data_IF_931884059902
#
_entry.id   IF_931884059902
#
_cell.length_a   1.000
_cell.length_b   1.000
_cell.length_c   1.000
_cell.angle_alpha   90.00
_cell.angle_beta   90.00
_cell.angle_gamma   90.00
#
_symmetry.space_group_name_H-M   'P 1'
#
loop_
_entity.id
_entity.type
_entity.pdbx_description
1 polymer ?
#
# COMPACT_ATOMS: atom_id res chain seq x y z
N UNK A 1 -49.78 -18.08 -61.58
CA UNK A 1 -50.14 -18.30 -60.24
C UNK A 1 -48.57 -19.04 -59.70
N UNK A 2 -47.65 -19.82 -60.40
CA UNK A 2 -46.33 -20.39 -59.80
C UNK A 2 -44.85 -19.10 -59.55
N UNK A 3 -45.01 -18.05 -59.75
CA UNK A 3 -44.29 -16.64 -59.79
C UNK A 3 -44.61 -16.21 -58.04
N UNK A 4 -46.08 -16.76 -57.52
CA UNK A 4 -46.15 -15.94 -56.43
C UNK A 4 -46.21 -16.83 -55.18
N UNK A 5 -46.30 -18.32 -55.41
CA UNK A 5 -45.58 -19.51 -54.90
C UNK A 5 -44.16 -19.91 -54.95
N UNK A 6 -43.26 -19.63 -55.71
CA UNK A 6 -41.85 -19.53 -55.79
C UNK A 6 -41.37 -18.45 -54.44
N UNK A 7 -41.77 -17.51 -54.70
CA UNK A 7 -41.64 -16.13 -53.82
C UNK A 7 -42.23 -16.22 -52.39
N UNK A 8 -43.26 -16.85 -52.18
CA UNK A 8 -43.51 -17.27 -50.79
C UNK A 8 -42.74 -18.43 -50.36
N UNK A 9 -42.16 -19.26 -51.22
CA UNK A 9 -41.13 -20.64 -51.08
C UNK A 9 -39.64 -19.69 -50.53
N UNK A 10 -39.33 -18.61 -51.33
CA UNK A 10 -38.27 -18.03 -51.15
C UNK A 10 -37.73 -17.24 -49.73
N UNK A 11 -39.36 -16.51 -49.35
CA UNK A 11 -39.86 -16.19 -48.13
C UNK A 11 -39.41 -16.80 -47.37
N UNK A 12 -39.97 -18.24 -46.95
CA UNK A 12 -39.36 -18.70 -46.30
C UNK A 12 -38.54 -19.37 -45.56
N UNK A 13 -38.16 -19.88 -47.10
CA UNK A 13 -36.51 -20.27 -46.75
C UNK A 13 -35.53 -18.96 -46.05
N UNK A 14 -35.53 -17.93 -46.70
CA UNK A 14 -34.72 -16.38 -46.27
C UNK A 14 -35.68 -16.42 -44.81
N UNK A 15 -36.61 -16.68 -44.10
CA UNK A 15 -37.21 -16.34 -42.48
C UNK A 15 -36.14 -17.77 -41.71
N UNK A 16 -36.29 -18.62 -42.25
CA UNK A 16 -35.87 -20.12 -41.95
C UNK A 16 -34.23 -19.29 -41.81
N UNK A 17 -33.30 -19.31 -42.52
CA UNK A 17 -32.43 -18.79 -42.79
C UNK A 17 -31.74 -17.80 -41.51
N UNK A 18 -32.59 -16.70 -41.13
CA UNK A 18 -32.28 -15.49 -40.71
C UNK A 18 -32.63 -16.28 -39.19
N UNK A 19 -33.86 -16.99 -38.79
CA UNK A 19 -33.94 -17.69 -37.44
C UNK A 19 -33.03 -18.38 -37.53
N UNK A 20 -32.21 -19.44 -38.20
CA UNK A 20 -30.80 -20.52 -37.67
C UNK A 20 -29.58 -19.42 -37.63
N UNK A 21 -29.40 -18.23 -38.50
CA UNK A 21 -28.56 -17.53 -37.97
C UNK A 21 -28.15 -16.78 -36.75
N UNK A 22 -29.41 -16.45 -36.61
CA UNK A 22 -29.77 -15.80 -34.76
C UNK A 22 -29.51 -16.58 -34.30
N UNK A 23 -30.47 -17.98 -34.05
CA UNK A 23 -29.83 -18.94 -33.66
C UNK A 23 -28.58 -19.27 -32.75
N UNK A 24 -27.59 -19.80 -34.22
CA UNK A 24 -26.05 -19.45 -34.12
C UNK A 24 -25.33 -18.44 -33.13
N UNK A 25 -25.73 -17.00 -33.31
CA UNK A 25 -24.95 -15.91 -33.03
C UNK A 25 -25.52 -15.85 -31.66
N UNK A 26 -27.00 -16.08 -30.94
CA UNK A 26 -27.09 -16.28 -29.28
C UNK A 26 -26.56 -17.34 -29.05
N UNK A 27 -26.32 -18.46 -29.62
CA UNK A 27 -25.43 -19.51 -29.01
C UNK A 27 -24.52 -19.19 -29.04
N UNK A 28 -23.64 -19.17 -29.72
CA UNK A 28 -22.15 -18.39 -29.68
C UNK A 28 -21.97 -17.16 -28.71
N UNK A 29 -22.57 -16.28 -28.89
CA UNK A 29 -22.42 -15.07 -28.04
C UNK A 29 -22.53 -15.04 -26.51
N UNK A 30 -22.62 -16.23 -25.37
CA UNK A 30 -22.42 -16.85 -24.59
C UNK A 30 -20.88 -17.58 -23.90
N UNK A 31 -20.26 -17.71 -25.41
CA UNK A 31 -19.24 -18.59 -25.07
C UNK A 31 -18.26 -17.84 -24.84
N UNK A 32 -18.37 -17.29 -23.07
CA UNK A 32 -17.10 -16.85 -22.74
C UNK A 32 -15.61 -17.61 -22.63
N UNK A 33 -15.34 -17.77 -23.59
CA UNK A 33 -13.70 -18.71 -24.03
C UNK A 33 -12.70 -18.16 -22.97
N UNK A 34 -12.81 -18.98 -22.17
CA UNK A 34 -11.42 -18.45 -20.58
C UNK A 34 -10.27 -18.45 -21.66
N UNK A 35 -10.13 -16.95 -21.83
CA UNK A 35 -8.37 -16.57 -22.57
C UNK A 35 -7.06 -16.75 -22.37
N UNK A 36 -6.55 -18.24 -22.70
CA UNK A 36 -5.27 -18.23 -21.73
C UNK A 36 -4.26 -18.04 -23.16
N UNK A 37 -4.14 -16.77 -22.74
CA UNK A 37 -3.03 -16.18 -23.64
C UNK A 37 -1.06 -16.23 -23.01
N UNK A 38 -0.78 -17.49 -23.80
CA UNK A 38 0.74 -17.00 -23.50
C UNK A 38 1.41 -16.17 -24.00
N UNK A 39 2.56 -14.97 -23.44
CA UNK A 39 3.17 -13.99 -23.92
C UNK A 39 4.48 -14.33 -23.37
N UNK A 40 5.71 -13.74 -24.56
CA UNK A 40 6.95 -13.40 -23.77
C UNK A 40 7.40 -11.89 -23.09
N UNK A 41 6.21 -10.98 -23.91
CA UNK A 41 6.14 -9.77 -23.00
C UNK A 41 5.63 -9.10 -22.77
N UNK A 42 4.96 -8.08 -21.77
CA UNK A 42 3.64 -7.74 -21.56
C UNK A 42 4.00 -6.47 -21.24
N UNK A 43 3.59 -5.23 -22.58
CA UNK A 43 3.93 -3.74 -21.72
C UNK A 43 2.38 -2.99 -21.22
N UNK A 44 1.85 -2.72 -20.03
CA UNK A 44 1.14 -2.18 -19.83
C UNK A 44 1.10 -1.17 -18.62
N UNK A 45 0.56 -0.54 -18.30
CA UNK A 45 0.29 0.72 -17.48
C UNK A 45 -0.30 -0.49 -16.11
N UNK A 46 -0.97 -0.98 -15.97
CA UNK A 46 -1.67 -1.18 -15.15
C UNK A 46 -2.04 -2.96 -15.14
N UNK A 47 -1.96 -3.65 -14.51
CA UNK A 47 -2.62 -5.25 -14.36
C UNK A 47 -3.23 -5.46 -12.84
N UNK A 48 -4.61 -5.44 -12.82
CA UNK A 48 -5.34 -6.35 -11.92
C UNK A 48 -5.88 -7.52 -11.95
N UNK A 49 -5.28 -7.87 -10.89
CA UNK A 49 -6.12 -9.32 -10.63
C UNK A 49 -7.17 -9.42 -9.51
N UNK A 50 -8.26 -10.10 -9.98
CA UNK A 50 -9.84 -10.06 -9.26
C UNK A 50 -9.82 -10.99 -8.99
N UNK A 51 -10.67 -11.34 -8.32
CA UNK A 51 -12.12 -12.33 -8.25
C UNK A 51 -13.14 -12.53 -8.56
N UNK A 52 -13.61 -13.47 -9.28
CA UNK A 52 -15.01 -13.56 -10.02
C UNK A 52 -15.90 -12.68 -10.23
N UNK A 53 -16.40 -12.09 -8.44
CA UNK A 53 -17.44 -11.15 -8.28
C UNK A 53 -16.51 -9.67 -8.55
N UNK A 54 -15.17 -9.77 -8.85
CA UNK A 54 -14.87 -8.44 -9.03
C UNK A 54 -14.06 -7.50 -8.17
N UNK A 55 -14.02 -8.66 -6.94
CA UNK A 55 -13.18 -7.72 -5.60
C UNK A 55 -11.89 -7.68 -6.23
N UNK A 56 -11.03 -6.93 -5.70
CA UNK A 56 -9.44 -6.59 -6.20
C UNK A 56 -8.41 -7.54 -5.04
N UNK A 57 -7.46 -8.39 -5.05
CA UNK A 57 -6.96 -8.96 -4.91
C UNK A 57 -5.31 -8.25 -4.92
N UNK A 58 -5.23 -7.95 -6.16
CA UNK A 58 -3.62 -7.22 -6.27
C UNK A 58 -3.46 -6.23 -7.34
N UNK A 59 -3.29 -5.34 -7.20
CA UNK A 59 -2.75 -3.70 -8.41
C UNK A 59 -1.35 -4.11 -8.60
N UNK A 60 -0.83 -4.08 -9.70
CA UNK A 60 0.07 -3.69 -10.11
C UNK A 60 0.02 -2.14 -11.26
N UNK A 61 0.58 -1.19 -10.92
CA UNK A 61 0.63 -0.14 -11.77
C UNK A 61 1.64 1.26 -11.53
N UNK A 62 1.90 1.64 -13.05
CA UNK A 62 2.30 2.82 -12.86
C UNK A 62 1.75 3.68 -11.77
N UNK A 63 2.57 5.36 -11.98
CA UNK A 63 1.94 5.91 -10.83
C UNK A 63 0.69 6.81 -11.16
N UNK A 64 0.50 7.18 -12.06
CA UNK A 64 -1.14 7.30 -12.62
C UNK A 64 -2.32 6.62 -12.93
N UNK A 65 -2.16 5.73 -12.98
CA UNK A 65 -2.68 3.91 -12.07
C UNK A 65 -3.00 3.60 -11.13
N UNK A 66 -2.37 4.24 -10.15
CA UNK A 66 -2.06 3.44 -8.97
C UNK A 66 -3.65 3.93 -8.14
N UNK A 67 -3.84 2.61 -7.39
CA UNK A 67 -5.15 2.52 -6.50
C UNK A 67 -4.79 3.10 -5.31
N UNK A 68 -5.55 4.11 -5.08
CA UNK A 68 -5.63 4.77 -4.06
C UNK A 68 -5.48 4.06 -2.04
N UNK A 69 -5.95 3.33 -2.78
CA UNK A 69 -6.40 2.20 -0.89
C UNK A 69 -7.87 1.90 -0.88
N UNK A 70 -7.89 0.65 -0.12
CA UNK A 70 -9.57 0.07 -0.08
C UNK A 70 -9.73 -0.43 1.35
N UNK A 71 -10.27 0.82 2.13
CA UNK A 71 -10.18 -0.40 3.83
C UNK A 71 -12.16 -0.42 4.31
N UNK A 72 -12.28 -0.92 5.00
CA UNK A 72 -13.66 -1.08 5.18
C UNK A 72 -14.82 -0.95 4.59
N UNK A 73 -13.95 -1.67 3.03
CA UNK A 73 -15.10 -1.74 1.94
C UNK A 73 -15.69 -0.03 0.91
N UNK A 74 -14.72 0.71 1.48
CA UNK A 74 -14.76 1.93 0.80
C UNK A 74 -13.23 2.25 0.15
N UNK A 75 -13.52 2.36 -0.40
CA UNK A 75 -11.84 3.28 -1.91
C UNK A 75 -11.51 4.63 -0.59
N UNK A 76 -10.62 5.07 -0.36
CA UNK A 76 -9.86 6.03 0.04
C UNK A 76 -9.90 6.97 -1.13
N UNK A 77 -10.09 8.18 -0.80
CA UNK A 77 -10.22 9.61 -1.79
C UNK A 77 -8.54 9.31 -2.18
N UNK A 78 -9.09 9.86 -3.71
CA UNK A 78 -7.80 10.02 -4.45
C UNK A 78 -6.61 10.67 -4.12
N UNK A 79 -5.71 9.83 -4.49
CA UNK A 79 -3.90 10.19 -3.34
C UNK A 79 -2.96 10.31 -4.67
N UNK A 80 -2.55 10.72 -4.44
CA UNK A 80 -0.79 10.62 -5.16
C UNK A 80 -0.01 9.50 -4.52
N UNK A 81 -0.10 8.55 -5.14
CA UNK A 81 0.87 7.09 -5.05
C UNK A 81 1.87 6.90 -6.03
N UNK A 82 2.94 6.63 -5.46
CA UNK A 82 4.34 6.18 -6.38
C UNK A 82 3.48 4.83 -7.08
N UNK A 83 4.31 4.37 -7.67
CA UNK A 83 4.27 2.97 -9.04
C UNK A 83 4.81 1.88 -7.74
N UNK A 84 3.97 0.81 -8.54
CA UNK A 84 4.38 -0.44 -7.45
C UNK A 84 3.10 -1.24 -7.57
N UNK A 85 2.98 -2.30 -6.83
CA UNK A 85 2.10 -3.15 -6.19
C UNK A 85 1.42 -3.56 -5.16
N UNK A 86 0.06 -2.97 -4.88
CA UNK A 86 -0.86 -3.19 -3.83
C UNK A 86 -1.71 -4.53 -3.72
N UNK A 87 -1.42 -4.73 -2.42
CA UNK A 87 -2.39 -6.20 -2.03
C UNK A 87 -3.60 -5.74 -1.36
N UNK A 88 -4.10 -7.13 -1.47
CA UNK A 88 -6.03 -6.47 -0.91
C UNK A 88 -5.70 -8.38 -0.50
N UNK A 89 -6.95 -7.98 0.64
CA UNK A 89 -7.37 -9.44 1.50
C UNK A 89 -8.41 -9.77 0.71
N UNK A 90 -8.86 -10.90 1.83
CA UNK A 90 -10.31 -11.49 0.67
C UNK A 90 -11.98 -10.59 1.21
N UNK A 91 -11.25 -9.70 1.80
CA UNK A 91 -12.55 -8.82 2.39
C UNK A 91 -12.67 -6.94 1.24
N UNK A 92 -11.23 -7.41 0.38
CA UNK A 92 -11.12 -6.51 -0.31
C UNK A 92 -10.53 -5.20 0.16
N UNK A 93 -9.78 -4.96 1.15
CA UNK A 93 -8.96 -4.50 2.10
C UNK A 93 -7.40 -4.29 1.93
N UNK A 94 -6.75 -2.86 1.55
CA UNK A 94 -5.05 -2.90 1.35
C UNK A 94 -4.65 -3.61 2.22
N UNK A 95 -3.95 -4.47 2.44
CA UNK A 95 -3.07 -5.14 3.67
C UNK A 95 -1.56 -5.06 3.34
N UNK A 96 -0.81 -4.28 2.47
CA UNK A 96 0.06 -4.24 2.20
C UNK A 96 0.36 -3.40 0.77
N UNK A 97 1.84 -3.42 0.41
CA UNK A 97 2.69 -3.24 -0.90
C UNK A 97 4.15 -2.83 -0.92
N UNK A 98 4.50 -3.25 -2.39
CA UNK A 98 5.37 -2.85 -2.71
C UNK A 98 5.55 -1.47 -3.58
N UNK A 99 6.06 -0.35 -2.78
CA UNK A 99 5.99 0.60 -3.87
C UNK A 99 7.61 1.56 -4.09
N UNK A 100 7.71 2.14 -4.91
CA UNK A 100 8.75 2.77 -4.90
C UNK A 100 9.12 3.96 -6.06
N UNK A 101 9.99 4.65 -5.64
CA UNK A 101 9.79 5.77 -6.58
C UNK A 101 10.76 7.01 -6.50
N UNK A 102 11.22 8.05 -7.06
CA UNK A 102 11.46 9.55 -6.54
C UNK A 102 10.58 10.45 -7.33
N UNK A 103 10.74 11.51 -5.81
CA UNK A 103 10.36 12.65 -5.82
C UNK A 103 11.46 13.68 -5.24
N UNK A 104 10.91 15.03 -5.94
CA UNK A 104 11.81 15.87 -5.57
C UNK A 104 11.49 17.32 -6.79
N UNK A 105 11.85 18.29 -6.03
CA UNK A 105 11.81 19.82 -6.24
C UNK A 105 13.22 20.56 -5.90
N UNK A 106 13.44 21.75 -6.25
CA UNK A 106 14.21 22.69 -6.61
C UNK A 106 15.88 22.17 -5.68
N UNK A 107 16.30 20.60 -6.78
CA UNK A 107 17.59 20.42 -6.50
C UNK A 107 17.43 19.13 -5.60
N UNK A 108 16.76 19.15 -4.51
CA UNK A 108 16.49 18.16 -3.57
C UNK A 108 15.51 16.71 -4.11
N UNK A 109 16.29 15.69 -4.27
CA UNK A 109 15.24 14.47 -4.85
C UNK A 109 15.35 13.48 -3.32
N UNK A 110 14.17 12.99 -3.38
CA UNK A 110 14.07 11.50 -2.13
C UNK A 110 13.61 10.88 -2.99
N UNK A 111 14.84 9.23 -3.40
CA UNK A 111 14.92 8.25 -3.59
C UNK A 111 13.95 7.14 -2.86
N UNK A 112 13.20 5.97 -2.93
CA UNK A 112 12.96 5.29 -1.92
C UNK A 112 11.52 3.88 -2.68
N UNK A 113 11.96 3.07 -1.85
CA UNK A 113 11.52 1.68 -1.75
C UNK A 113 10.85 1.06 -0.56
N UNK A 114 9.46 0.90 -0.50
CA UNK A 114 9.03 0.21 0.91
C UNK A 114 8.38 -1.10 0.27
N UNK A 115 8.29 -1.91 0.98
CA UNK A 115 7.68 -3.28 0.92
C UNK A 115 7.09 -3.20 2.28
N UNK A 116 5.55 -3.34 2.65
CA UNK A 116 5.33 -3.01 3.49
C UNK A 116 4.05 -4.33 3.84
N UNK A 117 4.05 -4.86 5.35
CA UNK A 117 2.81 -5.56 5.30
C UNK A 117 2.00 -4.66 6.17
N UNK A 118 0.91 -4.72 6.33
CA UNK A 118 -0.31 -3.89 7.08
C UNK A 118 -0.88 -4.79 8.37
N UNK A 119 -1.35 -4.35 8.95
CA UNK A 119 -2.45 -4.93 10.29
C UNK A 119 -3.63 -5.46 9.83
N UNK A 120 -4.36 -5.95 10.06
CA UNK A 120 -5.75 -6.03 10.01
C UNK A 120 -6.54 -4.91 10.33
N UNK A 121 -7.40 -4.24 9.25
CA UNK A 121 -7.82 -2.63 9.50
C UNK A 121 -6.95 -1.83 10.12
N UNK A 122 -5.59 -1.80 9.66
CA UNK A 122 -4.89 -0.61 10.59
C UNK A 122 -4.20 -0.68 9.22
N UNK A 123 -2.76 -0.09 9.75
CA UNK A 123 -1.25 0.06 8.62
C UNK A 123 -0.04 -0.73 9.22
N UNK A 124 0.97 -0.08 8.28
CA UNK A 124 2.30 -0.80 8.27
C UNK A 124 2.32 -1.71 9.79
N UNK A 125 2.33 -3.12 10.26
CA UNK A 125 3.34 -3.32 11.24
C UNK A 125 4.75 -4.23 10.82
N UNK A 126 4.88 -4.76 9.42
CA UNK A 126 6.01 -5.03 9.11
C UNK A 126 6.80 -3.99 7.92
N UNK A 127 7.85 -3.50 7.72
CA UNK A 127 8.24 -2.91 6.69
C UNK A 127 9.74 -2.94 6.59
N UNK A 128 9.87 -2.68 5.21
CA UNK A 128 11.44 -3.29 4.53
C UNK A 128 11.77 -2.02 3.79
N UNK A 129 12.77 -0.92 4.16
CA UNK A 129 12.12 0.52 3.58
C UNK A 129 13.74 0.55 3.67
N UNK A 130 14.14 1.44 2.15
CA UNK A 130 15.23 2.29 1.59
C UNK A 130 15.12 3.66 1.38
N UNK A 131 14.89 4.36 2.04
CA UNK A 131 14.94 5.79 1.53
C UNK A 131 16.43 6.64 1.63
N UNK A 132 16.55 7.73 0.44
CA UNK A 132 17.45 8.23 0.20
C UNK A 132 17.30 9.88 -0.08
N UNK A 133 17.94 10.68 0.61
CA UNK A 133 17.75 11.83 -0.05
C UNK A 133 19.04 12.73 -0.12
N UNK A 134 18.80 13.54 -1.40
CA UNK A 134 19.67 13.79 -2.12
C UNK A 134 19.53 15.16 -2.13
N UNK A 135 21.18 15.93 -1.94
CA UNK A 135 20.92 17.18 -1.75
C UNK A 135 22.55 18.26 -2.23
N UNK A 136 22.33 18.15 -3.84
CA UNK A 136 24.34 18.38 -4.31
C UNK A 136 24.82 17.14 -4.07
N UNK A 137 25.79 17.28 -3.54
CA UNK A 137 26.35 15.40 -3.40
C UNK A 137 26.01 14.72 -2.46
N UNK A 138 25.67 15.39 -1.07
CA UNK A 138 24.97 14.87 -0.02
C UNK A 138 24.29 13.87 -0.13
N UNK A 139 24.23 12.66 -0.04
CA UNK A 139 23.18 11.36 0.31
C UNK A 139 23.21 11.21 2.07
N UNK A 140 22.14 11.56 2.25
CA UNK A 140 21.37 10.76 3.92
C UNK A 140 20.44 10.12 3.25
N UNK A 141 20.93 8.80 4.28
CA UNK A 141 19.88 7.38 3.76
C UNK A 141 19.63 6.82 5.18
N UNK A 142 18.26 6.11 4.99
CA UNK A 142 17.43 5.40 6.18
C UNK A 142 16.94 4.25 5.79
N UNK A 143 17.51 3.05 5.74
CA UNK A 143 17.21 1.66 5.38
C UNK A 143 16.99 0.73 6.78
N UNK A 144 16.39 -0.46 6.25
CA UNK A 144 16.54 -0.83 7.54
C UNK A 144 14.65 -2.00 7.65
N UNK A 145 14.84 -3.25 8.35
CA UNK A 145 13.72 -3.51 8.66
C UNK A 145 12.54 -2.72 9.45
N UNK A 146 11.65 -2.88 9.94
CA UNK A 146 10.81 -2.20 11.17
C UNK A 146 9.60 -3.47 11.43
N UNK A 147 9.29 -3.27 12.64
CA UNK A 147 8.24 -3.81 13.45
C UNK A 147 7.94 -2.98 14.26
N UNK A 148 6.20 -2.81 13.77
CA UNK A 148 5.11 -1.83 14.63
C UNK A 148 4.08 -2.56 14.92
N UNK A 149 3.31 -2.15 16.26
CA UNK A 149 1.90 -2.31 16.35
C UNK A 149 1.18 -1.50 16.84
N UNK A 150 0.19 -1.45 16.91
CA UNK A 150 -1.12 -0.37 17.15
C UNK A 150 -2.04 -1.02 18.34
N UNK A 151 -2.01 0.54 19.17
CA UNK A 151 -2.92 0.07 20.15
C UNK A 151 -4.70 -0.88 19.97
N UNK A 152 -4.79 -1.53 20.57
CA UNK A 152 -5.64 -2.62 21.05
C UNK A 152 -6.81 -1.80 20.66
N UNK A 153 -7.39 -2.17 19.42
CA UNK A 153 -9.17 -1.72 18.73
C UNK A 153 -9.09 -0.52 18.40
N UNK A 154 -7.80 0.21 17.53
CA UNK A 154 -7.34 1.21 17.46
C UNK A 154 -7.87 0.63 15.50
N UNK A 155 -8.53 1.48 14.65
CA UNK A 155 -8.63 1.31 13.43
C UNK A 155 -8.26 2.49 12.15
N UNK A 156 -7.17 1.91 11.35
CA UNK A 156 -6.87 3.48 10.28
C UNK A 156 -8.25 4.00 9.81
N UNK A 157 -9.58 3.25 9.94
CA UNK A 157 -10.61 4.58 9.42
C UNK A 157 -11.04 5.42 10.51
N UNK A 158 -10.93 5.32 11.99
CA UNK A 158 -10.89 5.58 12.89
C UNK A 158 -10.21 6.63 12.96
N UNK A 159 -8.94 6.22 12.78
CA UNK A 159 -7.55 7.62 13.65
C UNK A 159 -7.97 8.20 12.29
N UNK A 160 -7.57 8.30 11.23
CA UNK A 160 -8.20 8.87 9.91
C UNK A 160 -9.17 10.54 10.10
N UNK A 161 -10.46 9.81 10.53
CA UNK A 161 -11.85 10.62 10.45
C UNK A 161 -11.12 11.38 12.11
N UNK A 162 -10.35 10.99 13.05
CA UNK A 162 -10.40 11.85 14.17
C UNK A 162 -9.11 12.72 13.77
N UNK A 163 -7.93 12.40 13.26
CA UNK A 163 -7.65 13.10 12.17
C UNK A 163 -7.80 14.44 11.49
N UNK A 164 -8.83 14.26 10.72
CA UNK A 164 -9.36 15.38 9.77
C UNK A 164 -10.16 16.14 10.61
N UNK A 165 -10.64 15.72 11.91
CA UNK A 165 -11.54 16.57 12.56
C UNK A 165 -10.70 17.52 13.36
N UNK A 166 -9.69 17.33 13.98
CA UNK A 166 -8.59 17.38 14.49
C UNK A 166 -7.66 18.52 13.58
N UNK A 167 -7.91 18.63 12.14
CA UNK A 167 -7.33 19.88 11.62
C UNK A 167 -8.10 20.69 11.08
N UNK A 168 -9.19 21.32 11.20
CA UNK A 168 -10.27 22.08 11.58
C UNK A 168 -10.20 22.64 12.76
N UNK A 169 -9.83 22.22 13.97
CA UNK A 169 -9.20 23.09 15.59
C UNK A 169 -8.86 24.20 15.20
N UNK A 170 -9.03 25.31 14.88
CA UNK A 170 -8.48 26.47 14.73
C UNK A 170 -6.79 26.89 15.88
N UNK A 171 -7.59 26.79 17.18
CA UNK A 171 -6.21 26.68 17.93
C UNK A 171 -5.14 25.89 17.36
N UNK A 172 -4.31 26.59 17.31
CA UNK A 172 -2.60 25.61 17.28
C UNK A 172 -1.92 24.43 18.31
N UNK A 173 -2.73 25.23 19.47
CA UNK A 173 -2.01 24.46 20.86
C UNK A 173 -3.15 22.91 21.07
N UNK A 174 -4.48 23.31 20.73
CA UNK A 174 -5.09 22.89 21.33
C UNK A 174 -5.32 21.87 19.95
N UNK A 175 -5.15 22.36 18.77
CA UNK A 175 -5.21 20.70 17.56
C UNK A 175 -3.76 20.06 17.69
N UNK A 176 -2.75 20.71 18.34
CA UNK A 176 -1.33 19.89 18.67
C UNK A 176 -1.99 18.70 19.60
N UNK A 177 -2.32 19.40 20.86
CA UNK A 177 -2.64 18.34 21.68
C UNK A 177 -3.09 17.05 20.96
N UNK A 178 -5.03 17.37 20.67
CA UNK A 178 -6.14 16.35 20.13
C UNK A 178 -4.91 15.71 19.15
N UNK A 179 -3.95 15.90 18.25
CA UNK A 179 -2.91 15.53 17.08
C UNK A 179 -2.35 14.06 18.52
N UNK A 180 -1.83 15.03 19.44
CA UNK A 180 -0.64 13.65 19.83
C UNK A 180 -1.39 12.81 21.03
N UNK A 181 -3.05 13.33 21.21
CA UNK A 181 -4.06 12.20 21.65
C UNK A 181 -4.32 11.02 20.73
N UNK A 182 -4.59 11.88 19.94
CA UNK A 182 -4.66 10.50 18.65
C UNK A 182 -3.69 10.02 18.36
N UNK A 183 -2.88 10.34 18.12
CA UNK A 183 -1.03 9.32 18.06
C UNK A 183 -1.18 8.60 18.83
N UNK A 184 -1.69 8.82 20.23
CA UNK A 184 -1.26 7.68 21.51
C UNK A 184 -2.33 6.59 21.31
N UNK A 185 -4.29 7.40 20.91
CA UNK A 185 -4.90 6.51 21.28
C UNK A 185 -4.94 5.44 19.52
N UNK A 186 -4.21 5.59 18.33
CA UNK A 186 -4.60 4.98 17.51
C UNK A 186 -3.28 5.27 16.25
N UNK A 187 -2.51 5.34 16.69
CA UNK A 187 -0.87 5.65 16.02
C UNK A 187 -0.16 4.18 15.96
N UNK A 188 0.99 4.44 15.15
CA UNK A 188 1.95 3.06 14.98
C UNK A 188 3.08 3.22 16.85
N UNK A 189 3.13 1.68 17.17
CA UNK A 189 3.83 1.96 18.40
C UNK A 189 5.67 1.36 17.65
N UNK A 190 6.48 1.26 17.27
CA UNK A 190 7.41 1.46 16.79
C UNK A 190 7.96 0.22 18.16
N UNK A 191 8.04 -1.44 18.02
CA UNK A 191 8.87 -2.28 18.36
C UNK A 191 10.46 -2.58 17.99
N UNK A 192 10.47 -2.76 16.90
CA UNK A 192 11.90 -3.18 16.33
C UNK A 192 12.40 -2.51 15.41
N UNK A 193 13.55 -1.62 15.47
CA UNK A 193 14.44 -1.38 13.82
C UNK A 193 15.61 -1.95 13.57
N UNK A 194 15.99 -2.60 12.61
CA UNK A 194 17.29 -3.30 12.33
C UNK A 194 17.65 -2.73 10.96
N UNK A 195 18.88 -1.75 11.33
CA UNK A 195 19.38 -1.38 9.99
C UNK A 195 19.77 0.21 10.22
N UNK A 196 20.04 0.83 9.23
CA UNK A 196 20.96 2.57 9.27
C UNK A 196 19.61 3.60 9.78
N UNK A 197 19.86 4.30 10.81
CA UNK A 197 19.13 5.05 11.04
C UNK A 197 19.31 6.42 10.32
N UNK A 198 18.47 7.60 10.11
CA UNK A 198 18.88 8.83 9.67
C UNK A 198 20.27 9.58 10.67
N UNK A 199 20.47 9.46 11.49
CA UNK A 199 21.53 10.07 12.25
C UNK A 199 23.17 9.64 12.14
N UNK A 200 22.63 7.90 11.18
CA UNK A 200 24.17 7.98 10.65
C UNK A 200 24.19 6.28 11.26
N UNK A 201 23.48 6.16 12.31
CA UNK A 201 24.14 4.73 13.80
C UNK A 201 22.99 3.60 12.36
N UNK A 202 24.09 2.39 12.96
CA UNK A 202 23.94 1.47 12.21
C UNK A 202 23.50 0.32 13.30
N UNK A 203 22.19 -0.66 13.51
CA UNK A 203 21.69 -1.35 14.43
C UNK A 203 20.43 -2.08 14.46
N UNK A 204 20.36 -2.54 16.13
CA UNK A 204 19.08 -3.58 16.94
C UNK A 204 18.72 -2.26 17.48
N UNK A 205 17.82 -2.06 17.48
CA UNK A 205 16.97 -1.34 18.53
C UNK A 205 15.39 -1.73 18.86
N UNK A 206 15.42 -1.81 19.85
CA UNK A 206 14.02 -2.26 21.03
C UNK A 206 13.68 -1.45 21.48
N UNK A 207 12.27 -1.77 21.05
CA UNK A 207 11.45 -0.85 22.18
C UNK A 207 10.24 -1.70 22.94
N UNK A 208 9.68 -0.99 23.85
CA UNK A 208 8.61 -1.60 24.89
C UNK A 208 7.17 -1.94 23.59
N UNK A 209 6.01 -2.65 24.50
CA UNK A 209 4.90 -2.30 23.90
C UNK A 209 4.12 -1.35 23.73
N UNK A 210 5.02 -0.14 24.44
CA UNK A 210 4.50 1.28 24.09
C UNK A 210 5.38 1.96 23.36
N UNK A 211 6.23 1.37 22.75
CA UNK A 211 7.27 2.43 22.11
C UNK A 211 8.03 2.99 22.44
N UNK A 212 8.47 2.64 23.80
CA UNK A 212 9.68 3.33 24.61
C UNK A 212 10.98 2.31 24.50
N UNK A 213 11.89 3.19 23.89
CA UNK A 213 13.04 2.49 23.65
C UNK A 213 14.27 1.98 24.74
N UNK A 214 14.42 0.81 24.72
CA UNK A 214 14.70 -0.43 26.00
C UNK A 214 16.40 -0.77 25.75
N UNK A 215 16.75 -1.32 24.54
CA UNK A 215 17.80 -1.97 24.13
C UNK A 215 18.04 -1.85 22.94
N UNK A 216 19.25 -1.04 22.61
CA UNK A 216 20.24 -0.35 21.72
C UNK A 216 21.46 -1.40 21.25
N UNK A 217 21.59 -1.95 20.03
CA UNK A 217 22.91 -2.35 20.18
C UNK A 217 23.55 -1.57 18.73
N UNK A 218 24.40 -0.72 18.31
CA UNK A 218 24.60 -0.14 17.18
C UNK A 218 25.93 0.42 17.36
N UNK A 219 26.31 0.53 15.78
CA UNK A 219 27.52 1.39 15.90
C UNK A 219 27.28 2.92 15.05
N UNK A 220 27.49 4.20 16.08
CA UNK A 220 27.03 5.16 16.33
C UNK A 220 27.94 6.01 14.85
N UNK A 221 27.18 6.81 14.11
CA UNK A 221 27.48 7.86 13.06
C UNK A 221 29.51 8.05 12.85
N UNK A 222 29.80 7.44 13.98
CA UNK A 222 31.41 8.11 14.09
C UNK A 222 32.24 6.81 13.91
N UNK A 223 31.40 5.58 14.49
CA UNK A 223 32.24 4.23 14.22
C UNK A 223 32.51 3.35 16.01
N UNK A 224 31.59 4.32 16.65
CA UNK A 224 32.04 3.24 18.19
C UNK A 224 30.74 2.73 18.13
N UNK A 225 31.51 1.49 18.69
CA UNK A 225 30.35 0.55 19.40
C UNK A 225 29.46 0.65 20.09
N UNK A 226 28.21 0.56 20.45
CA UNK A 226 27.47 1.02 21.70
C UNK A 226 26.53 -0.31 22.01
N UNK A 227 26.46 -0.54 23.45
CA UNK A 227 25.53 -1.07 23.96
C UNK A 227 24.54 -0.40 25.09
N UNK A 228 23.60 0.23 24.18
CA UNK A 228 22.64 1.23 25.67
C UNK A 228 21.52 0.46 25.95
N UNK A 229 21.29 0.56 27.43
CA UNK A 229 20.19 0.43 28.08
C UNK A 229 19.26 1.43 28.14
N UNK A 230 17.79 1.77 28.04
CA UNK A 230 17.16 3.00 28.85
C UNK A 230 16.32 2.26 29.93
N UNK A 231 16.26 2.15 30.80
CA UNK A 231 15.48 1.93 32.26
C UNK A 231 13.77 2.67 31.95
N UNK A 232 12.84 2.48 33.47
CA UNK A 232 11.66 3.12 33.47
C UNK A 232 11.70 4.64 33.62
N UNK A 233 12.61 5.44 34.24
CA UNK A 233 13.05 6.81 34.52
C UNK A 233 13.36 7.62 33.02
N UNK A 234 13.10 6.59 31.93
CA UNK A 234 14.32 7.51 31.09
C UNK A 234 15.93 7.51 31.00
N UNK A 235 16.52 7.30 32.16
CA UNK A 235 17.97 6.78 31.93
C UNK A 235 18.91 5.92 31.29
N UNK A 236 19.32 6.90 30.36
CA UNK A 236 20.15 5.81 29.55
C UNK A 236 21.81 5.32 29.97
N UNK A 237 21.89 4.10 30.03
CA UNK A 237 23.61 3.36 30.58
C UNK A 237 23.61 2.78 29.15
N UNK A 238 25.22 3.20 29.21
CA UNK A 238 26.10 2.44 27.79
C UNK A 238 26.71 1.39 28.95
N UNK A 239 26.79 -0.10 28.27
CA UNK A 239 27.34 -0.80 28.81
C UNK A 239 28.49 -1.31 28.38
N UNK A 240 29.42 -0.34 27.30
CA UNK A 240 30.27 -0.82 27.29
C UNK A 240 31.10 0.86 27.82
N UNK A 241 30.82 1.36 28.55
CA UNK A 241 31.66 2.21 29.09
C UNK A 241 31.81 2.03 30.88
N UNK A 242 33.44 2.13 31.06
CA UNK A 242 33.66 1.69 32.05
C UNK A 242 33.50 2.46 33.59
#
# INVERSE_FOLDING_TARGET
>A
MEKKILNISTRKVNLNFAGVLLLAIFLTAFTTSKMHQQMDELTVKRINIIEDDGTIRMVLSNKARQHSGRMDGVDVPFRERHAGMIFFNDEGDECGGLIYGVSGENGRKSSGMSLTFDQYKNDQVIQILNKEMVEGEKIHSSRGFMINDFPQGSTLMQTMRDMEAAKEIEDKNERRKRMMEIQEQGGPRPLVFLGKSRDGSNGLFLNDENGNPKLMIYVDGNGNPKIQTMDENNELKDLLEK
#
